data_IF_158082985038
#
_entry.id   IF_158082985038
#
_cell.length_a   1.000
_cell.length_b   1.000
_cell.length_c   1.000
_cell.angle_alpha   90.00
_cell.angle_beta   90.00
_cell.angle_gamma   90.00
#
_symmetry.space_group_name_H-M   'P 1'
#
loop_
_entity.id
_entity.type
_entity.pdbx_description
1 polymer ?
#
# COMPACT_ATOMS: atom_id res chain seq x y z
N UNK A 1 -26.99 2.37 15.29
CA UNK A 1 -27.09 1.07 14.32
C UNK A 1 -26.60 1.50 13.35
N UNK A 2 -25.64 1.82 12.82
CA UNK A 2 -24.60 2.13 11.59
C UNK A 2 -23.67 1.68 10.91
N UNK A 3 -22.91 0.75 11.57
CA UNK A 3 -21.59 -0.08 11.64
C UNK A 3 -22.13 -1.06 10.29
N UNK A 4 -23.17 -1.52 9.86
CA UNK A 4 -23.72 -2.87 9.36
C UNK A 4 -24.26 -2.29 7.77
N UNK A 5 -24.27 -1.09 7.56
CA UNK A 5 -24.61 -0.56 6.15
C UNK A 5 -23.30 -0.29 4.85
N UNK A 6 -22.18 -0.51 5.37
CA UNK A 6 -20.96 -0.45 4.70
C UNK A 6 -20.44 -1.64 3.77
N UNK A 7 -21.65 -2.95 3.97
CA UNK A 7 -21.30 -4.22 3.82
C UNK A 7 -22.34 -4.25 2.40
N UNK A 8 -22.02 -3.99 1.18
CA UNK A 8 -21.95 -4.47 -0.35
C UNK A 8 -22.35 -3.16 -1.13
N UNK A 9 -21.34 -2.50 -1.81
CA UNK A 9 -21.22 -2.42 -2.79
C UNK A 9 -19.49 -3.02 -3.42
N UNK A 10 -19.94 -3.53 -3.33
CA UNK A 10 -18.71 -4.83 -4.55
C UNK A 10 -18.71 -3.53 -5.55
N UNK A 11 -16.94 -2.81 -5.59
CA UNK A 11 -16.41 -2.60 -6.57
C UNK A 11 -16.45 -3.21 -7.77
N UNK A 12 -15.69 -2.18 -9.13
CA UNK A 12 -16.17 -3.20 -10.46
C UNK A 12 -15.03 -4.10 -10.23
N UNK A 13 -14.25 -3.68 -9.54
CA UNK A 13 -12.56 -4.37 -9.34
C UNK A 13 -12.57 -5.43 -8.75
N UNK A 14 -13.58 -5.58 -7.68
CA UNK A 14 -13.68 -6.65 -6.51
C UNK A 14 -14.39 -7.65 -7.99
N UNK A 15 -14.80 -7.58 -8.36
CA UNK A 15 -16.21 -8.66 -9.04
C UNK A 15 -15.30 -8.76 -10.18
N UNK A 16 -14.30 -8.01 -10.74
CA UNK A 16 -13.39 -8.98 -11.84
C UNK A 16 -12.31 -9.60 -11.44
N UNK A 17 -11.48 -9.54 -9.59
CA UNK A 17 -10.59 -10.08 -8.95
C UNK A 17 -11.21 -11.53 -9.04
N UNK A 18 -12.59 -11.16 -8.58
CA UNK A 18 -13.00 -12.40 -8.07
C UNK A 18 -13.10 -13.50 -9.15
N UNK A 19 -13.73 -13.19 -10.60
CA UNK A 19 -13.47 -13.83 -11.45
C UNK A 19 -12.29 -14.56 -11.90
N UNK A 20 -11.45 -13.79 -11.98
CA UNK A 20 -9.92 -14.64 -11.93
C UNK A 20 -9.53 -15.34 -11.23
N UNK A 21 -9.76 -15.30 -9.70
CA UNK A 21 -9.83 -16.38 -8.69
C UNK A 21 -10.06 -18.02 -9.06
N UNK A 22 -9.15 -18.36 -9.04
CA UNK A 22 -9.49 -20.18 -8.33
C UNK A 22 -9.67 -20.43 -7.15
N UNK A 23 -9.70 -19.65 -6.52
CA UNK A 23 -10.07 -19.75 -5.31
C UNK A 23 -11.84 -19.98 -5.07
N UNK A 24 -12.04 -21.13 -4.58
CA UNK A 24 -14.03 -21.28 -4.31
C UNK A 24 -14.69 -20.11 -3.04
N UNK A 25 -13.73 -20.06 -2.51
CA UNK A 25 -13.95 -19.18 -0.88
C UNK A 25 -13.08 -17.97 -0.93
N UNK A 26 -13.49 -16.89 -2.20
CA UNK A 26 -12.59 -15.87 -2.25
C UNK A 26 -13.60 -14.87 -1.30
N UNK A 27 -12.89 -14.27 -0.77
CA UNK A 27 -12.82 -13.20 0.23
C UNK A 27 -12.47 -12.13 -0.02
N UNK A 28 -13.47 -10.92 -0.48
CA UNK A 28 -13.32 -9.66 -0.91
C UNK A 28 -12.38 -9.22 0.30
N UNK A 29 -10.93 -8.65 -0.01
CA UNK A 29 -10.36 -7.56 0.50
C UNK A 29 -10.86 -6.36 1.26
N UNK A 30 -10.88 -6.42 2.75
CA UNK A 30 -11.54 -5.43 3.76
C UNK A 30 -10.72 -3.97 3.35
N UNK A 31 -11.19 -3.00 3.24
CA UNK A 31 -10.67 -1.43 3.15
C UNK A 31 -9.96 -1.52 4.62
N UNK A 32 -8.47 -1.17 4.36
CA UNK A 32 -7.92 -1.11 5.71
C UNK A 32 -7.30 0.43 5.81
N UNK A 33 -8.00 0.76 6.75
CA UNK A 33 -7.50 2.76 6.80
C UNK A 33 -5.93 2.68 7.56
N UNK A 34 -5.12 2.58 7.00
CA UNK A 34 -3.97 2.57 7.83
C UNK A 34 -3.73 3.97 8.46
N UNK A 35 -3.65 4.39 9.47
CA UNK A 35 -3.33 5.39 10.18
C UNK A 35 -2.03 5.92 9.52
N UNK A 36 -2.00 7.41 9.24
CA UNK A 36 -0.47 7.97 8.94
C UNK A 36 0.58 7.46 9.44
N UNK A 37 1.14 7.11 10.99
CA UNK A 37 2.03 6.55 11.86
C UNK A 37 2.58 5.27 11.20
N UNK A 38 1.35 4.49 11.47
CA UNK A 38 1.61 2.93 10.75
C UNK A 38 2.16 3.19 9.24
N UNK A 39 1.70 3.92 8.40
CA UNK A 39 2.07 3.99 6.82
C UNK A 39 3.36 4.60 6.93
N UNK A 40 4.11 5.28 8.32
CA UNK A 40 5.10 6.08 7.77
C UNK A 40 6.58 4.97 8.40
N UNK A 41 5.77 4.29 9.48
CA UNK A 41 6.72 3.17 10.24
C UNK A 41 6.89 1.64 9.28
N UNK A 42 5.64 1.38 8.34
CA UNK A 42 5.87 0.64 7.13
C UNK A 42 6.62 1.24 6.06
N UNK A 43 6.99 2.22 5.31
CA UNK A 43 7.66 2.54 4.49
C UNK A 43 9.01 2.53 5.28
N UNK A 44 9.32 2.79 6.54
CA UNK A 44 10.71 3.21 6.86
C UNK A 44 11.48 1.87 6.76
N UNK A 45 10.84 0.82 7.57
CA UNK A 45 10.92 -0.59 7.72
C UNK A 45 11.06 -1.39 6.18
N UNK A 46 10.30 -0.77 5.21
CA UNK A 46 10.47 -1.29 3.62
C UNK A 46 12.04 -0.75 3.02
N UNK A 47 12.53 0.12 3.42
CA UNK A 47 13.16 0.94 2.89
C UNK A 47 14.61 0.75 4.15
N UNK A 48 14.33 0.38 4.86
CA UNK A 48 15.74 -0.23 5.69
C UNK A 48 16.14 -1.88 5.68
N UNK A 49 15.13 -2.75 4.90
CA UNK A 49 15.32 -3.68 4.69
C UNK A 49 15.41 -4.35 3.08
N UNK A 50 15.03 -3.27 2.20
CA UNK A 50 15.70 -3.68 1.04
C UNK A 50 17.28 -3.84 1.24
N UNK A 51 17.11 -5.08 0.36
CA UNK A 51 18.63 -6.51 -0.10
C UNK A 51 19.13 -5.66 -1.65
N UNK A 52 20.02 -6.40 -1.88
CA UNK A 52 20.84 -5.42 -2.99
C UNK A 52 20.60 -6.42 -4.50
N UNK A 53 19.20 -5.16 -4.67
CA UNK A 53 18.71 -5.56 -5.70
C UNK A 53 19.37 -4.85 -6.72
N UNK A 54 19.18 -5.13 -7.83
CA UNK A 54 19.49 -5.04 -9.30
C UNK A 54 19.07 -3.35 -9.33
N UNK A 55 20.01 -1.94 -9.82
CA UNK A 55 19.34 -1.17 -9.99
C UNK A 55 18.67 -0.73 -10.98
N UNK A 56 17.45 -0.24 -10.57
CA UNK A 56 16.27 0.37 -11.31
C UNK A 56 16.69 1.22 -12.48
N UNK A 57 15.50 1.59 -13.58
CA UNK A 57 15.67 1.99 -15.07
C UNK A 57 15.89 3.91 -14.56
N UNK A 58 15.75 4.04 -13.04
CA UNK A 58 15.96 5.41 -12.22
C UNK A 58 17.65 5.16 -12.05
N UNK A 59 18.40 4.30 -12.17
CA UNK A 59 19.54 4.40 -12.19
C UNK A 59 20.27 4.33 -10.14
N UNK A 60 18.89 4.61 -9.03
CA UNK A 60 19.14 4.50 -8.20
C UNK A 60 20.07 3.35 -7.36
N UNK A 61 20.77 3.21 -7.07
CA UNK A 61 21.44 1.84 -6.37
C UNK A 61 20.38 1.56 -4.67
N UNK A 62 20.34 0.39 -4.33
CA UNK A 62 19.44 -0.02 -3.82
C UNK A 62 20.04 0.59 -2.10
N UNK A 63 21.53 0.74 -2.02
CA UNK A 63 22.07 1.45 -0.51
C UNK A 63 21.22 2.51 -0.31
N UNK A 64 21.24 3.58 -1.48
CA UNK A 64 20.36 4.96 -1.72
C UNK A 64 19.42 5.28 -0.43
N UNK A 65 18.77 4.48 -1.22
CA UNK A 65 17.14 4.09 -0.40
C UNK A 65 17.19 3.52 1.18
N UNK A 66 18.52 2.82 1.68
CA UNK A 66 18.42 2.84 2.90
C UNK A 66 19.36 3.18 3.87
N UNK A 67 20.26 3.98 3.01
CA UNK A 67 20.93 5.01 3.93
C UNK A 67 20.37 6.22 4.13
N UNK A 68 19.11 7.09 3.27
CA UNK A 68 18.04 7.71 3.51
C UNK A 68 17.11 7.38 3.82
N UNK A 69 16.60 6.35 4.39
CA UNK A 69 15.50 6.39 4.89
C UNK A 69 14.67 6.66 5.70
N UNK A 70 15.54 7.21 6.93
CA UNK A 70 14.77 8.77 7.52
C UNK A 70 14.57 10.14 7.26
N UNK A 71 14.96 10.19 5.48
CA UNK A 71 14.60 11.40 4.89
C UNK A 71 13.64 11.15 4.14
N UNK A 72 13.86 9.94 3.88
CA UNK A 72 12.62 10.03 2.65
C UNK A 72 11.35 8.56 2.98
N UNK A 73 11.36 8.44 4.35
CA UNK A 73 10.45 8.00 4.67
C UNK A 73 8.85 8.71 4.67
N UNK A 74 9.19 9.92 5.44
CA UNK A 74 7.57 11.25 5.27
C UNK A 74 7.63 11.47 3.85
N UNK A 75 8.45 11.93 3.26
CA UNK A 75 8.02 11.84 1.23
C UNK A 75 7.49 10.49 0.74
N UNK A 76 7.84 9.43 1.03
CA UNK A 76 7.37 8.11 0.23
C UNK A 76 5.96 8.25 1.50
N UNK A 77 5.42 8.03 2.31
CA UNK A 77 4.49 7.85 3.43
C UNK A 77 3.21 8.80 2.44
N UNK A 78 3.69 10.84 2.63
CA UNK A 78 2.87 11.73 1.98
C UNK A 78 2.32 10.98 0.24
N UNK A 79 3.31 10.72 -0.26
CA UNK A 79 2.88 10.34 -1.30
C UNK A 79 1.95 9.24 -1.79
N UNK A 80 2.46 8.10 -0.75
CA UNK A 80 0.86 6.85 -0.33
C UNK A 80 0.33 7.33 -0.11
N UNK A 81 -0.11 7.86 0.66
CA UNK A 81 -1.49 9.38 1.49
C UNK A 81 -2.28 9.28 -0.01
N UNK A 82 -1.38 10.18 -0.73
CA UNK A 82 -2.27 10.76 -1.75
C UNK A 82 -3.34 10.27 -2.61
N UNK A 83 -3.39 9.01 -3.24
CA UNK A 83 -4.41 8.53 -3.87
C UNK A 83 -5.58 8.03 -2.82
N UNK A 84 -5.45 7.83 -1.41
CA UNK A 84 -6.45 7.70 -0.12
C UNK A 84 -7.42 9.05 0.30
N UNK A 85 -6.85 10.17 -0.40
CA UNK A 85 -7.15 11.24 0.07
C UNK A 85 -8.05 11.87 -1.44
N UNK A 86 -7.24 11.22 -3.04
CA UNK A 86 -7.99 11.85 -3.72
C UNK A 86 -9.70 11.29 -3.95
N UNK A 87 -10.13 10.73 -3.18
CA UNK A 87 -11.28 9.44 -3.87
C UNK A 87 -12.38 9.56 -2.66
N UNK A 88 -12.58 10.83 -1.74
CA UNK A 88 -13.76 11.44 -1.52
C UNK A 88 -14.51 12.35 -2.21
#
# INVERSE_FOLDING_TARGET
>A
DDITQRRTHSSPLNDYFHKLCTDLNYIAPVDVVIGSEVLERLVWKSLSNITQTVTGPDGIPFWVWKEHAEILTPILSHIWDLPLHTHT
#
